data_IF_991599041460
#
_entry.id   IF_991599041460
#
_cell.length_a   1.000
_cell.length_b   1.000
_cell.length_c   1.000
_cell.angle_alpha   90.00
_cell.angle_beta   90.00
_cell.angle_gamma   90.00
#
_symmetry.space_group_name_H-M   'P 1'
#
loop_
_entity.id
_entity.type
_entity.pdbx_description
1 polymer ?
#
# COMPACT_ATOMS: atom_id res chain seq x y z
N UNK A 1 -6.98 30.63 -4.45
CA UNK A 1 -6.99 30.46 -3.04
C UNK A 1 -7.97 29.27 -2.31
N UNK A 2 -9.10 28.95 -3.05
CA UNK A 2 -10.14 27.89 -2.44
C UNK A 2 -9.31 26.36 -2.74
N UNK A 3 -9.10 26.39 -4.36
CA UNK A 3 -7.83 24.79 -4.49
C UNK A 3 -7.08 24.44 -3.69
N UNK A 4 -6.01 25.59 -3.31
CA UNK A 4 -4.66 25.13 -2.65
C UNK A 4 -5.21 25.13 -1.17
N UNK A 5 -6.42 25.07 -0.36
CA UNK A 5 -7.02 24.96 0.92
C UNK A 5 -7.38 23.56 0.84
N UNK A 6 -8.01 23.44 -0.63
CA UNK A 6 -8.00 22.03 -0.73
C UNK A 6 -7.60 21.06 -0.59
N UNK A 7 -6.73 21.48 -1.54
CA UNK A 7 -5.32 20.62 -1.65
C UNK A 7 -4.72 19.81 -0.29
N UNK A 8 -4.13 21.40 0.55
CA UNK A 8 -3.58 21.07 1.82
C UNK A 8 -5.14 20.18 2.40
N UNK A 9 -5.73 20.02 2.28
CA UNK A 9 -6.58 19.18 3.43
C UNK A 9 -6.99 17.85 2.66
N UNK A 10 -6.56 17.85 1.48
CA UNK A 10 -6.79 16.43 0.75
C UNK A 10 -4.88 15.79 1.40
N UNK A 11 -4.02 16.80 1.15
CA UNK A 11 -2.47 16.00 1.66
C UNK A 11 -3.05 15.68 3.48
N UNK A 12 -3.46 16.26 4.07
CA UNK A 12 -4.06 16.14 5.63
C UNK A 12 -4.67 14.61 5.72
N UNK A 13 -5.43 14.39 4.93
CA UNK A 13 -6.17 12.87 4.50
C UNK A 13 -5.41 11.99 4.76
N UNK A 14 -4.10 11.81 3.56
CA UNK A 14 -3.67 11.02 3.05
C UNK A 14 -2.34 11.23 3.99
N UNK A 15 -2.02 11.83 4.77
CA UNK A 15 -0.50 12.25 5.25
C UNK A 15 -0.65 11.55 6.17
N UNK A 16 -1.65 10.32 7.35
CA UNK A 16 -1.22 9.16 8.25
C UNK A 16 -0.56 8.13 7.61
N UNK A 17 -1.39 7.87 6.69
CA UNK A 17 -0.60 6.41 5.53
C UNK A 17 0.44 6.97 5.12
N UNK A 18 0.71 8.38 4.68
CA UNK A 18 1.71 8.52 3.79
C UNK A 18 3.43 8.46 4.95
N UNK A 19 3.20 8.71 6.06
CA UNK A 19 3.77 8.91 7.12
C UNK A 19 4.71 7.82 7.44
N UNK A 20 3.47 6.45 7.75
CA UNK A 20 3.54 5.54 8.33
C UNK A 20 4.73 4.37 7.37
N UNK A 21 4.79 4.57 6.48
CA UNK A 21 5.41 3.54 5.27
C UNK A 21 7.34 4.16 5.72
N UNK A 22 7.69 5.05 5.51
CA UNK A 22 9.13 5.39 5.86
C UNK A 22 9.44 5.73 7.47
N UNK A 23 8.36 5.51 8.08
CA UNK A 23 8.44 5.19 9.92
C UNK A 23 8.83 3.79 9.88
N UNK A 24 7.98 3.31 9.92
CA UNK A 24 8.07 1.45 9.46
C UNK A 24 9.61 0.99 8.74
N UNK A 25 9.53 1.10 7.66
CA UNK A 25 11.02 0.76 6.98
C UNK A 25 12.60 1.04 7.09
N UNK A 26 12.28 2.46 7.80
CA UNK A 26 13.56 3.16 8.33
C UNK A 26 14.11 4.45 7.24
N UNK A 27 12.98 4.79 6.42
CA UNK A 27 13.52 5.48 5.41
C UNK A 27 12.83 7.16 6.21
N UNK A 28 13.23 8.08 5.34
CA UNK A 28 12.89 9.31 5.29
C UNK A 28 11.91 9.90 5.64
N UNK A 29 11.25 10.33 6.27
CA UNK A 29 9.32 10.96 6.04
C UNK A 29 9.62 12.12 5.57
N UNK A 30 10.43 13.10 5.22
CA UNK A 30 10.68 14.11 4.23
C UNK A 30 10.87 13.90 2.84
N UNK A 31 11.60 12.99 2.92
CA UNK A 31 11.96 12.44 1.29
C UNK A 31 10.83 11.52 0.58
N UNK A 32 9.48 10.86 1.81
CA UNK A 32 8.65 10.18 1.40
C UNK A 32 7.60 11.43 0.72
N UNK A 33 7.43 12.32 1.13
CA UNK A 33 6.77 13.63 1.06
C UNK A 33 6.68 13.95 -0.17
N UNK A 34 8.06 14.46 -0.16
CA UNK A 34 8.64 15.30 -1.56
C UNK A 34 8.43 13.85 -2.72
N UNK A 35 8.72 12.48 -2.36
CA UNK A 35 8.62 11.84 -3.52
C UNK A 35 6.89 12.02 -3.79
N UNK A 36 5.97 11.69 -2.91
CA UNK A 36 4.71 11.21 -3.43
C UNK A 36 4.20 13.27 -3.90
N UNK A 37 4.80 14.01 -3.27
CA UNK A 37 4.58 15.50 -4.28
C UNK A 37 4.87 15.28 -5.70
N UNK A 38 5.91 14.76 -5.77
CA UNK A 38 6.69 14.66 -7.21
C UNK A 38 6.12 14.17 -7.73
N UNK A 39 5.96 12.68 -7.67
CA UNK A 39 5.07 11.56 -8.07
C UNK A 39 3.75 12.03 -8.69
N UNK A 40 2.79 12.94 -7.42
CA UNK A 40 1.91 12.95 -7.81
C UNK A 40 1.63 14.20 -9.41
N UNK A 41 2.90 15.12 -8.91
CA UNK A 41 2.64 15.66 -10.10
C UNK A 41 3.32 15.10 -11.68
N UNK A 42 4.02 14.16 -11.67
CA UNK A 42 3.94 13.44 -13.06
C UNK A 42 2.92 12.65 -13.32
N UNK A 43 2.88 12.10 -12.60
CA UNK A 43 0.57 11.29 -12.71
C UNK A 43 -0.31 12.31 -13.37
N UNK A 44 0.06 13.78 -12.58
CA UNK A 44 -0.95 14.70 -13.14
C UNK A 44 -0.78 15.08 -14.72
N UNK A 45 0.48 14.74 -15.10
CA UNK A 45 1.53 15.44 -16.91
C UNK A 45 1.11 14.20 -17.71
N UNK A 46 1.02 12.90 -17.02
CA UNK A 46 1.25 11.61 -17.95
C UNK A 46 -0.75 11.52 -18.37
N UNK A 47 -1.66 11.78 -16.99
CA UNK A 47 -2.94 11.55 -17.21
C UNK A 47 -3.55 13.13 -18.04
N UNK A 48 -2.79 13.92 -18.08
CA UNK A 48 -2.85 14.72 -18.82
C UNK A 48 -4.26 15.94 -17.66
N UNK A 49 -3.73 15.76 -15.87
CA UNK A 49 -4.62 16.53 -15.03
C UNK A 49 -6.39 15.85 -15.68
N UNK A 50 -6.10 14.63 -15.56
CA UNK A 50 -7.68 14.12 -15.81
C UNK A 50 -8.29 13.44 -14.69
N UNK A 51 -7.30 13.04 -13.52
CA UNK A 51 -7.72 12.27 -12.39
C UNK A 51 -7.82 12.63 -11.44
N UNK A 52 -8.54 12.88 -10.35
CA UNK A 52 -8.32 13.64 -9.17
C UNK A 52 -8.46 12.95 -8.16
N UNK A 53 -6.99 11.83 -7.91
CA UNK A 53 -6.39 11.21 -7.35
C UNK A 53 -4.81 11.87 -7.18
N UNK A 54 -4.34 11.64 -5.52
CA UNK A 54 -3.37 11.94 -4.89
C UNK A 54 -2.28 10.72 -4.93
N UNK A 55 -1.36 10.43 -4.97
CA UNK A 55 -0.46 9.64 -5.22
C UNK A 55 1.05 9.26 -3.96
N UNK A 56 0.99 8.66 -3.36
CA UNK A 56 1.88 7.83 -2.23
C UNK A 56 2.44 6.93 -1.34
N UNK A 57 2.99 6.75 -0.47
CA UNK A 57 3.86 5.18 -0.30
C UNK A 57 2.97 4.37 -0.29
N UNK A 58 3.12 3.43 -1.07
CA UNK A 58 2.66 2.06 -1.30
C UNK A 58 2.83 1.08 -0.20
N UNK A 59 1.82 0.91 0.65
CA UNK A 59 1.83 -0.70 1.61
C UNK A 59 2.42 -2.05 1.74
N UNK A 60 2.09 -2.04 0.25
CA UNK A 60 2.56 -3.05 -0.45
C UNK A 60 4.04 -3.42 -0.58
N UNK A 61 4.65 -2.20 -0.54
CA UNK A 61 6.04 -2.30 -0.61
C UNK A 61 6.93 -2.58 0.83
N UNK A 62 6.19 -2.67 1.95
CA UNK A 62 7.08 -2.19 3.42
C UNK A 62 7.54 -3.48 3.49
N UNK A 63 7.14 -4.59 3.47
CA UNK A 63 7.75 -6.32 3.63
C UNK A 63 8.88 -6.23 2.70
N UNK A 64 8.93 -6.04 1.59
CA UNK A 64 9.86 -5.88 0.19
C UNK A 64 10.95 -5.13 0.76
N UNK A 65 10.51 -3.30 1.41
CA UNK A 65 11.43 -3.15 1.80
C UNK A 65 12.64 -2.98 2.83
N UNK A 66 11.79 -3.65 3.71
CA UNK A 66 11.88 -3.63 5.10
C UNK A 66 13.58 -5.21 5.00
N UNK A 67 12.84 -5.68 4.19
CA UNK A 67 13.80 -6.94 3.77
C UNK A 67 14.98 -6.60 2.22
N UNK A 68 14.76 -6.07 1.70
CA UNK A 68 15.74 -5.45 0.96
C UNK A 68 16.92 -4.46 1.84
N UNK A 69 16.20 -3.54 2.69
CA UNK A 69 17.42 -2.09 3.43
C UNK A 69 18.29 -3.71 4.10
N UNK A 70 17.79 -4.58 4.18
CA UNK A 70 18.74 -5.81 5.30
C UNK A 70 19.49 -6.54 4.46
N UNK A 71 18.84 -7.17 3.65
CA UNK A 71 19.99 -7.61 3.01
C UNK A 71 20.92 -6.89 1.92
N UNK A 72 21.04 -5.49 1.26
CA UNK A 72 21.15 -5.16 0.47
C UNK A 72 21.59 -3.78 0.49
N UNK A 73 20.77 -2.91 1.56
CA UNK A 73 20.98 -1.85 2.17
C UNK A 73 20.21 -0.76 1.13
N UNK A 74 19.84 0.37 1.59
CA UNK A 74 19.06 1.25 1.36
C UNK A 74 19.18 1.48 -0.51
N UNK A 75 20.40 1.52 -1.13
CA UNK A 75 20.58 2.58 -2.09
C UNK A 75 20.00 1.26 -3.04
N UNK A 76 20.30 -0.07 -3.12
CA UNK A 76 20.35 -1.44 -4.31
C UNK A 76 18.52 -1.64 -3.63
N UNK A 77 18.13 -1.60 -2.72
CA UNK A 77 16.49 -1.79 -2.79
C UNK A 77 15.98 -0.61 -3.28
N UNK A 78 16.27 0.73 -3.48
CA UNK A 78 15.89 1.82 -3.96
C UNK A 78 15.89 1.23 -5.79
N UNK A 79 17.31 0.60 -6.24
CA UNK A 79 16.85 0.56 -7.48
C UNK A 79 16.49 -0.65 -7.98
N UNK A 80 15.94 -1.74 -7.09
CA UNK A 80 15.25 -2.61 -7.12
C UNK A 80 13.59 -1.89 -7.57
N UNK A 81 13.25 -1.50 -6.75
CA UNK A 81 11.45 -0.60 -6.49
C UNK A 81 11.94 0.58 -8.03
N UNK A 82 12.79 1.33 -8.05
CA UNK A 82 12.87 1.23 -9.52
C UNK A 82 12.33 0.21 -10.75
N UNK A 83 13.05 -0.36 -10.60
CA UNK A 83 12.37 -1.65 -11.31
C UNK A 83 11.16 -2.19 -11.64
N UNK A 84 10.86 -2.01 -10.01
CA UNK A 84 9.19 -1.98 -9.91
C UNK A 84 8.42 -1.43 -10.44
N UNK A 85 8.69 0.08 -10.38
CA UNK A 85 8.10 0.91 -11.26
C UNK A 85 8.02 1.01 -12.82
N UNK A 86 9.39 0.40 -13.87
CA UNK A 86 9.26 -0.02 -15.00
C UNK A 86 8.53 -1.25 -15.02
N UNK A 87 8.08 -2.22 -14.46
CA UNK A 87 6.94 -2.74 -14.70
C UNK A 87 5.51 -2.41 -15.18
N UNK A 88 5.05 -1.07 -14.26
CA UNK A 88 4.07 -0.76 -14.50
C UNK A 88 4.34 -0.08 -15.61
N UNK A 89 5.05 0.66 -16.41
CA UNK A 89 5.39 1.38 -17.34
C UNK A 89 5.20 0.28 -18.85
N UNK A 90 5.89 -1.10 -18.59
CA UNK A 90 5.96 -2.01 -19.27
C UNK A 90 4.14 -2.78 -18.98
N UNK A 91 3.62 -3.05 -18.24
CA UNK A 91 2.00 -2.92 -18.28
C UNK A 91 1.51 -2.07 -18.85
N UNK A 92 1.86 -0.92 -18.56
CA UNK A 92 0.91 0.25 -19.31
C UNK A 92 0.89 0.03 -20.86
N UNK A 93 2.23 -0.29 -21.63
CA UNK A 93 2.80 -0.35 -22.68
C UNK A 93 1.59 -1.90 -23.45
N UNK A 94 1.19 -2.92 -22.75
CA UNK A 94 0.92 -4.26 -23.01
C UNK A 94 -0.51 -3.60 -22.81
N UNK A 95 -1.45 -3.12 -21.86
CA UNK A 95 -2.51 -2.51 -21.80
C UNK A 95 -2.97 -1.75 -23.24
N UNK A 96 -2.15 -1.24 -23.96
CA UNK A 96 -1.74 -0.40 -24.74
C UNK A 96 -2.24 -0.74 -25.62
N UNK A 97 -1.03 -2.02 -26.04
CA UNK A 97 -1.40 -2.70 -27.61
C UNK A 97 -2.27 -4.01 -27.89
N UNK A 98 -2.75 -4.93 -26.17
CA UNK A 98 -3.59 -5.83 -26.25
C UNK A 98 -4.57 -5.49 -25.41
N UNK A 99 -5.16 -4.26 -24.67
CA UNK A 99 -6.49 -4.12 -24.44
C UNK A 99 -6.48 -4.55 -22.75
N UNK A 100 -7.56 -4.00 -22.11
CA UNK A 100 -7.48 -3.98 -21.05
C UNK A 100 -7.99 -5.32 -20.20
N UNK A 101 -8.22 -6.24 -21.38
CA UNK A 101 -8.93 -7.63 -21.02
C UNK A 101 -7.68 -9.10 -20.77
N UNK A 102 -6.35 -8.42 -21.18
CA UNK A 102 -5.27 -8.81 -20.51
C UNK A 102 -4.99 -8.86 -18.95
N UNK A 103 -5.42 -8.01 -18.31
CA UNK A 103 -5.45 -7.78 -16.97
C UNK A 103 -6.31 -8.72 -16.27
N UNK A 104 -7.57 -9.04 -16.93
CA UNK A 104 -8.56 -9.58 -16.32
C UNK A 104 -8.17 -11.08 -16.00
N UNK A 105 -7.52 -11.70 -17.65
CA UNK A 105 -6.98 -12.86 -17.65
C UNK A 105 -5.64 -12.97 -16.86
N UNK A 106 -4.76 -12.37 -16.56
CA UNK A 106 -3.71 -12.39 -15.62
C UNK A 106 -4.14 -11.88 -14.16
N UNK A 107 -4.70 -11.45 -13.89
CA UNK A 107 -5.02 -11.05 -12.47
C UNK A 107 -6.56 -11.04 -12.32
N UNK A 108 -7.27 -12.17 -12.48
CA UNK A 108 -8.51 -12.09 -11.59
C UNK A 108 -9.16 -11.91 -10.38
N UNK A 109 -9.81 -11.89 -10.00
CA UNK A 109 -10.07 -11.56 -8.81
C UNK A 109 -9.65 -12.57 -7.78
N UNK A 110 -9.75 -13.99 -8.18
CA UNK A 110 -9.33 -15.14 -7.39
C UNK A 110 -7.62 -15.05 -7.34
N UNK A 111 -7.02 -14.57 -7.63
CA UNK A 111 -5.11 -13.99 -8.01
C UNK A 111 -5.28 -12.86 -6.99
N UNK A 112 -6.19 -11.54 -7.49
CA UNK A 112 -5.88 -10.20 -6.48
C UNK A 112 -6.73 -10.36 -4.98
N UNK A 113 -7.55 -11.26 -4.96
CA UNK A 113 -8.21 -10.88 -3.91
C UNK A 113 -6.94 -11.84 -2.49
N UNK A 114 -6.79 -12.66 -2.58
CA UNK A 114 -5.33 -13.54 -1.38
C UNK A 114 -4.33 -12.70 -2.06
N UNK A 115 -3.93 -12.21 -2.79
CA UNK A 115 -2.27 -11.58 -2.63
C UNK A 115 -2.76 -10.15 -1.65
N UNK A 116 -3.64 -9.35 -2.02
CA UNK A 116 -4.05 -8.04 -1.14
C UNK A 116 -4.05 -8.48 0.36
N UNK A 117 -4.69 -9.71 0.09
CA UNK A 117 -5.02 -10.50 2.09
C UNK A 117 -3.78 -10.90 2.76
N UNK A 118 -2.50 -11.20 1.59
CA UNK A 118 -1.17 -11.64 1.88
C UNK A 118 -0.41 -10.12 2.70
N UNK A 119 -1.06 -9.02 1.72
CA UNK A 119 -0.07 -7.52 2.26
C UNK A 119 0.08 -7.17 3.52
N UNK A 120 -1.70 -7.46 4.13
CA UNK A 120 -1.81 -7.27 5.64
C UNK A 120 -1.58 -8.27 6.35
N UNK A 121 -2.03 -9.10 6.09
CA UNK A 121 -1.61 -10.66 7.14
C UNK A 121 -0.24 -10.64 7.13
N UNK A 122 0.49 -10.55 6.51
CA UNK A 122 1.67 -10.77 6.69
C UNK A 122 2.68 -10.00 7.02
N UNK A 123 1.60 -8.80 7.23
CA UNK A 123 3.04 -7.17 8.07
C UNK A 123 1.84 -7.45 9.64
N UNK A 124 1.22 -8.42 9.96
CA UNK A 124 0.09 -8.33 11.07
C UNK A 124 1.38 -8.92 12.22
N UNK A 125 2.38 -9.40 12.68
CA UNK A 125 2.99 -9.84 13.25
C UNK A 125 3.69 -8.92 13.67
N UNK A 126 4.69 -7.94 12.72
CA UNK A 126 4.89 -5.89 12.90
C UNK A 126 4.13 -5.37 13.78
N UNK A 127 3.06 -5.51 13.33
CA UNK A 127 2.03 -4.64 14.08
C UNK A 127 2.06 -4.94 15.59
N UNK A 128 1.92 -6.31 15.82
CA UNK A 128 1.60 -6.74 17.12
C UNK A 128 2.93 -6.58 17.88
N UNK A 129 4.28 -7.17 17.27
CA UNK A 129 4.95 -6.52 17.94
C UNK A 129 5.49 -5.47 18.36
N UNK A 130 4.92 -4.36 17.57
CA UNK A 130 5.30 -3.19 17.55
C UNK A 130 4.38 -2.02 19.00
N UNK A 131 3.20 -3.15 19.06
CA UNK A 131 2.02 -2.73 19.94
C UNK A 131 2.63 -2.97 20.88
N UNK A 132 3.47 -4.35 21.21
CA UNK A 132 3.82 -4.17 22.55
C UNK A 132 5.41 -3.95 22.81
N UNK A 133 5.69 -2.86 22.18
CA UNK A 133 6.88 -1.88 22.29
C UNK A 133 8.54 -2.69 22.00
N UNK A 134 8.08 -3.54 20.99
CA UNK A 134 9.12 -4.13 20.70
C UNK A 134 9.63 -3.83 19.00
N UNK A 135 10.53 -3.80 18.54
CA UNK A 135 10.99 -3.86 17.34
C UNK A 135 9.79 -4.68 16.36
N UNK A 136 9.92 -4.19 14.92
CA UNK A 136 8.91 -4.71 13.97
C UNK A 136 9.24 -6.54 13.80
N UNK A 137 10.30 -7.17 14.02
CA UNK A 137 10.97 -8.26 14.21
C UNK A 137 10.95 -8.90 15.76
N UNK A 138 10.32 -7.81 16.29
CA UNK A 138 10.26 -8.61 17.75
C UNK A 138 11.22 -9.17 18.27
N UNK A 139 12.40 -8.21 18.17
CA UNK A 139 13.67 -9.25 18.56
C UNK A 139 14.52 -8.10 19.39
N UNK A 140 13.94 -6.68 19.66
CA UNK A 140 14.65 -5.70 20.88
C UNK A 140 13.11 -5.14 21.47
N UNK A 141 13.59 -4.82 22.90
CA UNK A 141 11.89 -4.15 23.38
C UNK A 141 12.77 -2.61 23.62
N UNK A 142 11.69 -1.77 23.00
CA UNK A 142 12.24 -0.50 23.17
C UNK A 142 11.35 0.28 23.66
N UNK A 143 10.22 -0.18 24.18
CA UNK A 143 9.43 0.81 25.20
C UNK A 143 8.66 -0.63 25.72
N UNK A 144 8.78 -0.15 27.57
CA UNK A 144 8.11 -1.12 28.31
C UNK A 144 6.74 -1.05 28.50
N UNK A 145 6.65 -2.61 28.22
CA UNK A 145 5.57 -3.68 28.11
C UNK A 145 4.15 -3.06 28.27
N UNK A 146 4.27 -2.75 29.67
CA UNK A 146 2.81 -2.22 30.29
C UNK A 146 2.54 -0.61 29.89
N UNK A 147 3.64 0.11 29.08
CA UNK A 147 3.64 1.55 28.70
C UNK A 147 3.41 1.34 27.40
N UNK A 148 3.68 0.23 26.46
CA UNK A 148 3.15 0.11 25.07
C UNK A 148 1.56 -0.36 24.80
N UNK A 149 1.54 -1.48 26.00
CA UNK A 149 0.11 -1.77 25.73
C UNK A 149 -0.94 -0.85 26.45
N UNK A 150 -0.62 0.11 27.17
CA UNK A 150 -1.27 1.27 27.15
C UNK A 150 -1.48 2.13 25.74
N UNK A 151 -0.19 2.54 25.19
CA UNK A 151 -0.11 3.42 24.25
C UNK A 151 -0.63 2.43 22.86
N UNK A 152 -0.33 1.85 22.66
CA UNK A 152 -1.20 1.19 21.48
C UNK A 152 -2.50 1.20 21.43
N UNK A 153 -3.35 0.72 22.57
CA UNK A 153 -4.19 0.09 22.86
C UNK A 153 -5.10 1.80 22.57
N UNK A 154 -4.39 2.88 23.54
CA UNK A 154 -5.66 3.81 22.99
C UNK A 154 -5.25 4.58 22.12
N UNK A 155 -4.17 4.33 21.09
CA UNK A 155 -3.86 4.67 19.53
C UNK A 155 -5.10 3.96 18.71
N UNK A 156 -5.17 2.71 19.27
CA UNK A 156 -6.21 1.84 18.10
C UNK A 156 -7.19 2.07 18.75
N UNK A 157 -7.82 2.30 19.79
CA UNK A 157 -9.23 2.53 20.50
C UNK A 157 -9.67 4.10 19.83
N UNK A 158 -8.69 4.76 19.88
CA UNK A 158 -9.06 6.30 19.03
C UNK A 158 -9.08 6.45 17.53
N UNK A 159 -8.26 5.18 16.92
CA UNK A 159 -8.42 5.00 15.55
C UNK A 159 -9.48 4.68 15.23
N UNK A 160 -9.92 3.29 16.03
CA UNK A 160 -11.26 2.88 15.46
C UNK A 160 -13.01 3.69 15.76
N UNK A 161 -12.70 4.89 16.60
CA UNK A 161 -13.61 6.01 17.30
C UNK A 161 -13.97 6.70 16.13
N UNK A 162 -12.79 7.31 15.77
CA UNK A 162 -12.68 8.39 14.64
C UNK A 162 -13.47 7.16 13.43
N UNK A 163 -12.82 5.76 12.85
CA UNK A 163 -13.57 5.38 11.76
C UNK A 163 -14.58 5.16 11.73
N UNK A 164 -15.08 4.68 12.73
CA UNK A 164 -16.68 4.26 13.51
C UNK A 164 -17.88 5.26 13.42
N UNK A 165 -17.62 6.14 14.39
CA UNK A 165 -17.88 7.24 14.72
C UNK A 165 -18.16 8.53 14.31
N UNK A 166 -16.74 9.18 14.03
CA UNK A 166 -16.47 10.47 13.14
C UNK A 166 -17.37 10.45 12.21
N UNK A 167 -18.27 11.92 11.47
CA UNK A 167 -18.63 12.32 10.77
C UNK A 167 -17.96 13.46 9.50
N UNK A 168 -18.54 13.61 8.79
CA UNK A 168 -17.96 14.62 7.84
C UNK A 168 -15.96 14.26 7.61
N UNK A 169 -15.53 15.54 7.97
CA UNK A 169 -14.31 15.49 7.78
C UNK A 169 -13.74 14.58 8.66
N UNK A 170 -13.75 14.98 9.90
CA UNK A 170 -13.13 13.83 10.76
C UNK A 170 -13.06 12.26 10.86
N UNK A 171 -14.30 12.12 9.89
CA UNK A 171 -13.87 10.63 9.72
C UNK A 171 -12.99 10.16 8.78
N UNK A 172 -12.41 11.05 7.80
CA UNK A 172 -11.29 10.91 7.20
C UNK A 172 -9.56 10.89 7.57
N UNK A 173 -10.10 10.92 9.27
CA UNK A 173 -8.42 11.23 9.84
C UNK A 173 -8.39 10.16 10.60
N UNK A 174 -9.09 8.93 10.91
CA UNK A 174 -8.71 8.29 12.19
C UNK A 174 -7.26 7.69 12.58
N UNK A 175 -6.71 7.48 11.46
CA UNK A 175 -4.86 7.69 11.50
C UNK A 175 -4.38 8.92 11.94
N UNK A 176 -4.44 10.12 11.69
CA UNK A 176 -3.93 10.99 12.46
C UNK A 176 -4.67 11.32 13.94
N UNK A 177 -5.80 10.94 14.27
CA UNK A 177 -6.68 11.00 15.63
C UNK A 177 -5.71 9.84 16.90
N UNK A 178 -5.44 8.62 15.56
CA UNK A 178 -4.58 7.67 16.94
C UNK A 178 -3.43 8.08 16.84
N UNK A 179 -2.47 8.30 15.79
CA UNK A 179 -1.56 9.48 16.34
C UNK A 179 -1.17 10.40 17.16
N UNK A 180 -2.42 11.38 17.28
CA UNK A 180 -2.50 12.18 18.33
C UNK A 180 -2.47 11.70 19.79
N UNK A 181 -3.57 11.10 19.76
CA UNK A 181 -3.71 10.35 21.34
C UNK A 181 -2.89 9.78 21.66
N UNK A 182 -2.24 9.02 21.19
CA UNK A 182 -1.26 7.72 21.02
C UNK A 182 0.09 8.20 21.56
N UNK A 183 0.24 9.39 21.01
CA UNK A 183 1.46 10.22 21.25
C UNK A 183 1.74 11.28 22.58
N UNK A 184 0.20 11.61 22.06
CA UNK A 184 -0.33 12.70 23.68
C UNK A 184 0.56 11.78 25.20
N UNK A 185 -0.32 10.07 24.99
CA UNK A 185 -0.25 9.54 26.04
C UNK A 185 1.48 8.97 26.32
N UNK A 186 2.17 8.94 25.07
CA UNK A 186 3.67 8.52 25.56
C UNK A 186 4.33 9.63 25.76
N UNK A 187 3.80 11.13 25.84
CA UNK A 187 4.43 11.80 26.04
C UNK A 187 4.14 11.86 28.05
N UNK A 188 2.82 11.82 28.65
CA UNK A 188 2.83 11.18 29.42
C UNK A 188 3.80 10.60 30.22
N UNK A 189 4.00 9.27 29.72
CA UNK A 189 4.95 8.35 29.86
C UNK A 189 6.21 8.46 29.93
N UNK A 190 6.82 9.53 29.30
CA UNK A 190 7.96 9.80 28.98
C UNK A 190 9.19 9.61 28.18
N UNK A 191 8.41 8.75 27.15
CA UNK A 191 8.90 7.61 26.18
C UNK A 191 9.35 8.70 24.77
N UNK A 192 8.68 9.88 24.92
CA UNK A 192 9.09 10.21 23.51
C UNK A 192 10.54 11.36 23.82
N UNK A 193 11.54 11.24 22.46
CA UNK A 193 12.81 11.98 22.70
C UNK A 193 12.84 13.06 21.90
N UNK A 194 12.70 14.30 22.56
CA UNK A 194 12.97 15.76 21.27
C UNK A 194 14.04 16.33 20.92
N UNK A 195 14.93 14.89 21.20
CA UNK A 195 16.55 15.56 20.54
C UNK A 195 16.78 15.56 19.25
N UNK A 196 15.83 15.08 18.40
CA UNK A 196 15.46 15.08 16.79
C UNK A 196 15.59 16.40 16.14
N UNK A 197 14.43 16.32 17.37
CA UNK A 197 13.76 17.94 16.82
C UNK A 197 14.34 19.01 16.93
N UNK A 198 15.15 18.92 18.14
CA UNK A 198 16.28 20.36 18.80
C UNK A 198 17.32 20.62 17.30
N UNK A 199 17.50 19.29 16.76
CA UNK A 199 18.98 19.73 16.28
C UNK A 199 18.70 19.65 15.14
N UNK A 200 17.13 19.23 14.53
CA UNK A 200 17.00 19.48 12.81
C UNK A 200 16.76 21.12 12.65
N UNK A 201 17.18 21.43 11.21
CA UNK A 201 17.28 22.41 10.89
C UNK A 201 15.27 22.90 11.01
N UNK A 202 15.09 24.39 10.58
CA UNK A 202 14.16 24.51 10.19
C UNK A 202 13.64 24.20 8.84
N UNK A 203 14.28 24.44 7.82
CA UNK A 203 14.18 24.20 6.55
C UNK A 203 15.48 23.14 6.10
N UNK A 204 15.34 22.36 5.69
CA UNK A 204 16.67 21.58 5.31
C UNK A 204 16.13 21.03 3.55
N UNK A 205 16.46 20.49 3.03
CA UNK A 205 16.73 19.67 1.90
C UNK A 205 16.52 18.39 2.07
N UNK A 206 15.46 17.59 2.10
CA UNK A 206 15.93 15.78 2.44
C UNK A 206 16.58 15.11 2.46
N UNK A 207 17.16 14.47 2.96
CA UNK A 207 18.62 13.31 2.90
C UNK A 207 18.02 12.36 1.38
N UNK A 208 17.90 12.74 0.33
CA UNK A 208 17.91 11.64 -0.57
C UNK A 208 18.97 10.65 -1.09
N UNK A 209 18.42 9.71 -1.14
CA UNK A 209 19.26 8.42 -1.33
C UNK A 209 19.23 7.90 -2.49
N UNK A 210 20.06 8.07 -3.31
CA UNK A 210 20.20 7.40 -5.00
C UNK A 210 20.01 6.46 -5.16
N UNK A 211 19.57 5.63 -6.32
CA UNK A 211 19.57 4.30 -6.26
C UNK A 211 21.08 3.84 -6.70
N UNK A 212 21.15 2.51 -6.21
CA UNK A 212 21.80 1.54 -6.98
C UNK A 212 21.55 0.45 -6.96
N UNK A 213 22.17 -0.41 -8.73
CA UNK A 213 21.70 -1.28 -9.40
C UNK A 213 22.30 -2.51 -8.72
N UNK A 214 21.53 -3.36 -8.07
CA UNK A 214 21.61 -4.67 -7.91
C UNK A 214 20.71 -6.06 -8.44
N UNK A 215 21.57 -6.71 -9.20
CA UNK A 215 20.11 -7.64 -9.73
C UNK A 215 19.92 -8.69 -8.79
N UNK A 216 19.95 -9.01 -7.97
CA UNK A 216 18.95 -9.56 -6.71
C UNK A 216 18.17 -8.69 -6.22
N UNK A 217 18.30 -7.62 -6.02
CA UNK A 217 17.01 -6.52 -5.32
C UNK A 217 16.24 -6.21 -6.68
N UNK A 218 16.31 -6.42 -7.89
CA UNK A 218 15.84 -6.02 -9.02
C UNK A 218 14.79 -7.28 -9.39
N UNK A 219 15.71 -8.43 -9.36
CA UNK A 219 14.78 -9.77 -9.32
C UNK A 219 13.72 -10.20 -8.59
N UNK A 220 14.08 -9.47 -7.17
CA UNK A 220 13.27 -9.61 -6.02
C UNK A 220 11.63 -8.59 -5.97
N UNK A 221 12.12 -7.84 -6.38
CA UNK A 221 11.45 -6.13 -6.51
C UNK A 221 10.24 -6.13 -7.88
N UNK A 222 10.63 -6.30 -8.54
CA UNK A 222 10.11 -7.57 -9.60
C UNK A 222 8.67 -7.79 -9.29
N UNK A 223 8.60 -8.88 -8.91
CA UNK A 223 7.28 -9.61 -8.60
C UNK A 223 6.01 -8.90 -8.05
N UNK A 224 6.44 -7.69 -6.91
CA UNK A 224 5.81 -7.12 -5.64
C UNK A 224 5.02 -5.97 -6.50
N UNK A 225 5.46 -6.04 -7.93
CA UNK A 225 4.59 -4.35 -8.46
C UNK A 225 3.26 -5.26 -9.08
N UNK A 226 3.39 -6.45 -9.18
CA UNK A 226 1.63 -7.25 -9.63
C UNK A 226 0.83 -6.51 -8.53
N UNK A 227 0.95 -6.52 -7.06
CA UNK A 227 -0.14 -6.35 -6.25
C UNK A 227 -0.50 -4.51 -6.36
N UNK A 228 0.44 -4.00 -6.28
CA UNK A 228 -0.11 -2.39 -6.46
C UNK A 228 -0.42 -2.03 -7.74
N UNK A 229 -0.42 -2.89 -8.70
CA UNK A 229 -0.90 -2.38 -10.47
C UNK A 229 -1.87 -3.25 -10.20
N UNK A 230 -2.72 -4.17 -9.41
CA UNK A 230 -3.92 -4.15 -9.28
C UNK A 230 -5.04 -3.31 -8.45
N UNK A 231 -4.21 -3.07 -7.47
CA UNK A 231 -4.68 -1.73 -6.54
C UNK A 231 -5.14 -0.84 -7.46
N UNK A 232 -4.14 -0.61 -8.06
CA UNK A 232 -4.48 0.68 -9.30
C UNK A 232 -5.44 0.81 -9.80
N UNK A 233 -5.57 -0.24 -10.87
CA UNK A 233 -6.97 -1.04 -11.59
C UNK A 233 -8.18 -0.72 -10.33
N UNK A 234 -8.05 -0.98 -9.02
CA UNK A 234 -9.36 -1.05 -8.12
C UNK A 234 -9.92 0.82 -7.90
N UNK A 235 -8.49 1.04 -7.94
CA UNK A 235 -8.24 2.88 -7.53
C UNK A 235 -9.16 3.43 -8.49
N UNK A 236 -8.70 3.04 -9.65
CA UNK A 236 -9.11 3.69 -10.93
C UNK A 236 -10.86 4.06 -11.27
N UNK A 237 -11.33 2.78 -10.81
CA UNK A 237 -12.64 2.04 -11.25
C UNK A 237 -13.41 2.91 -9.98
N UNK A 238 -12.64 2.91 -8.59
CA UNK A 238 -12.99 3.59 -7.66
C UNK A 238 -13.55 4.57 -7.55
N UNK A 239 -12.59 6.02 -7.86
CA UNK A 239 -12.85 7.21 -8.42
C UNK A 239 -13.33 7.58 -9.63
N UNK A 240 -13.66 6.62 -10.94
CA UNK A 240 -14.49 6.61 -11.73
C UNK A 240 -15.83 6.87 -11.24
N UNK A 241 -16.37 5.84 -10.40
CA UNK A 241 -17.60 5.54 -9.81
C UNK A 241 -17.86 6.99 -8.79
N UNK A 242 -16.99 7.34 -8.71
CA UNK A 242 -17.41 8.74 -7.27
C UNK A 242 -17.47 10.07 -8.52
N UNK A 243 -16.76 10.48 -9.07
CA UNK A 243 -16.88 11.24 -10.18
C UNK A 243 -17.82 10.89 -11.33
N UNK A 244 -18.00 10.26 -11.22
CA UNK A 244 -18.85 10.05 -13.04
C UNK A 244 -18.19 10.03 -13.93
N UNK A 245 -16.89 9.44 -13.58
CA UNK A 245 -16.67 9.71 -14.92
C UNK A 245 -15.60 8.03 -15.29
N UNK A 246 -15.40 7.88 -16.55
CA UNK A 246 -14.35 6.40 -16.71
C UNK A 246 -13.20 6.36 -17.34
N UNK A 247 -12.53 6.56 -16.15
CA UNK A 247 -11.23 6.85 -16.52
C UNK A 247 -10.36 5.68 -16.74
N UNK A 248 -10.95 4.17 -16.64
CA UNK A 248 -10.45 3.27 -17.95
C UNK A 248 -10.29 3.81 -19.22
N UNK A 249 -11.66 4.24 -19.40
CA UNK A 249 -11.50 4.46 -21.09
C UNK A 249 -11.14 6.04 -21.55
N UNK A 250 -10.70 7.26 -20.59
CA UNK A 250 -10.33 8.02 -20.56
C UNK A 250 -9.47 9.09 -19.69
N UNK A 251 -8.55 9.02 -18.81
CA UNK A 251 -7.58 9.42 -20.32
C UNK A 251 -6.92 7.56 -21.11
N UNK A 252 -7.41 6.72 -20.15
CA UNK A 252 -7.14 5.14 -20.58
C UNK A 252 -6.07 4.50 -19.49
N UNK A 253 -6.63 3.45 -18.74
CA UNK A 253 -5.41 2.52 -17.92
C UNK A 253 -4.24 2.76 -18.23
N UNK A 254 -3.65 2.48 -19.40
CA UNK A 254 -2.40 2.54 -19.89
C UNK A 254 -1.36 3.47 -19.30
N UNK A 255 -2.16 5.08 -19.74
CA UNK A 255 -1.88 5.93 -19.06
C UNK A 255 -1.88 6.37 -17.75
N UNK A 256 -2.59 5.80 -16.86
CA UNK A 256 -2.90 5.73 -15.49
C UNK A 256 -1.73 4.85 -14.14
N UNK A 257 -1.97 3.55 -15.18
CA UNK A 257 -0.57 2.33 -14.97
C UNK A 257 0.81 2.94 -15.11
N UNK A 258 0.65 3.46 -16.15
CA UNK A 258 2.04 3.83 -16.56
C UNK A 258 2.10 5.57 -15.80
N UNK A 259 1.80 6.25 -15.47
CA UNK A 259 1.62 7.44 -14.90
C UNK A 259 2.44 7.18 -13.46
N UNK A 260 1.42 5.54 -12.63
CA UNK A 260 2.18 5.03 -11.60
C UNK A 260 3.69 4.75 -11.68
N UNK A 261 3.60 4.16 -12.49
CA UNK A 261 5.02 3.71 -12.71
C UNK A 261 6.11 4.64 -12.86
N UNK A 262 5.88 5.75 -13.23
CA UNK A 262 6.85 6.66 -13.62
C UNK A 262 7.14 7.53 -12.19
N UNK A 263 6.17 7.92 -11.54
CA UNK A 263 5.72 8.45 -10.05
C UNK A 263 6.76 7.39 -9.27
N UNK A 264 6.44 6.01 -9.59
CA UNK A 264 7.20 5.11 -8.61
C UNK A 264 8.35 5.29 -8.64
N UNK A 265 9.04 4.93 -9.88
CA UNK A 265 10.85 5.62 -10.33
C UNK A 265 11.15 6.59 -9.94
N UNK A 266 10.22 7.70 -9.66
CA UNK A 266 10.72 8.87 -9.43
C UNK A 266 10.86 9.29 -8.12
N UNK A 267 9.92 8.47 -7.27
CA UNK A 267 9.95 8.55 -6.14
C UNK A 267 11.44 7.83 -5.34
N UNK A 268 11.39 6.56 -5.87
CA UNK A 268 12.26 5.08 -5.73
C UNK A 268 14.23 5.91 -6.15
N UNK A 269 13.87 6.76 -7.08
CA UNK A 269 15.40 7.52 -7.74
C UNK A 269 15.41 8.68 -6.47
N UNK A 270 14.52 9.23 -5.51
CA UNK A 270 15.16 9.99 -4.03
C UNK A 270 14.73 9.13 -3.42
N UNK A 271 14.96 7.85 -3.20
CA UNK A 271 15.09 7.40 -1.84
C UNK A 271 13.90 7.25 -1.22
N UNK A 272 12.91 7.99 -1.58
CA UNK A 272 11.58 7.88 -0.94
C UNK A 272 10.77 6.09 -1.45
N UNK A 273 9.58 5.73 -0.76
CA UNK A 273 9.11 4.29 -1.08
C UNK A 273 8.45 4.90 -2.60
N UNK A 274 8.07 3.74 -3.04
CA UNK A 274 7.37 3.16 -4.14
C UNK A 274 5.88 4.52 -3.98
N UNK A 275 5.54 4.58 -4.85
CA UNK A 275 4.32 5.60 -5.13
C UNK A 275 2.98 5.17 -5.75
N UNK A 276 2.46 5.05 -5.15
CA UNK A 276 0.56 4.06 -5.64
C UNK A 276 -0.53 5.20 -5.36
N UNK A 277 -1.81 4.83 -5.80
CA UNK A 277 -2.65 6.01 -5.54
C UNK A 277 -3.62 5.51 -4.39
N UNK A 278 -3.65 6.53 -3.87
CA UNK A 278 -4.91 6.58 -2.32
C UNK A 278 -5.75 6.29 -2.36
N UNK A 279 -6.52 5.52 -1.86
CA UNK A 279 -8.17 4.93 -2.01
C UNK A 279 -8.93 5.85 -0.56
N UNK A 280 -7.88 6.04 0.00
CA UNK A 280 -8.34 7.45 1.49
C UNK A 280 -8.78 8.66 0.62
N UNK A 281 -7.85 8.97 -0.17
CA UNK A 281 -8.24 10.15 -0.56
C UNK A 281 -9.25 9.82 -1.75
N UNK A 282 -9.83 8.93 -2.51
CA UNK A 282 -11.08 8.72 -3.36
C UNK A 282 -12.38 8.93 -2.60
N UNK A 283 -12.17 8.19 -1.03
CA UNK A 283 -12.91 8.86 0.13
C UNK A 283 -13.46 10.12 0.69
N UNK A 284 -12.09 11.07 0.41
CA UNK A 284 -12.01 12.48 0.45
C UNK A 284 -12.82 13.40 -0.79
N UNK A 285 -12.83 12.95 -1.64
CA UNK A 285 -13.22 13.39 -2.76
C UNK A 285 -14.71 12.86 -3.38
N UNK A 286 -14.89 12.04 -2.93
CA UNK A 286 -16.21 11.69 -2.59
C UNK A 286 -17.30 12.37 -1.51
N UNK A 287 -16.52 12.58 -0.32
CA UNK A 287 -16.93 13.61 0.71
C UNK A 287 -17.15 15.43 0.40
N UNK A 288 -15.86 15.38 -0.22
CA UNK A 288 -15.86 17.32 -0.21
C UNK A 288 -16.83 17.58 -2.00
N UNK A 289 -16.76 16.38 -2.82
CA UNK A 289 -17.47 16.53 -4.04
C UNK A 289 -15.92 17.35 -4.32
N UNK A 290 -14.70 17.18 -4.50
CA UNK A 290 -13.81 17.87 -4.84
C UNK A 290 -12.64 16.78 -6.32
N UNK A 291 -14.05 17.20 -7.25
CA UNK A 291 -13.68 16.72 -8.79
C UNK A 291 -12.17 16.86 -9.17
N UNK A 292 -12.14 18.52 -8.69
CA UNK A 292 -11.09 18.66 -9.93
C UNK A 292 -9.49 18.48 -9.66
N UNK A 293 -9.02 18.12 -10.78
CA UNK A 293 -7.02 17.22 -10.47
C UNK A 293 -6.84 18.48 -10.30
N UNK A 294 -6.68 19.53 -10.13
CA UNK A 294 -5.87 20.99 -9.74
C UNK A 294 -5.96 21.06 -8.30
N UNK A 295 -6.44 20.13 -7.26
CA UNK A 295 -6.82 19.84 -6.24
C UNK A 295 -5.36 19.33 -5.65
N UNK A 296 -5.22 18.29 -6.43
CA UNK A 296 -4.41 17.15 -6.06
C UNK A 296 -3.14 17.63 -7.05
N UNK A 297 -2.67 18.76 -7.80
CA UNK A 297 -1.65 19.45 -8.09
C UNK A 297 -1.54 20.24 -6.77
N UNK A 298 -2.55 20.93 -5.97
CA UNK A 298 -2.11 21.71 -4.99
C UNK A 298 -1.51 21.13 -3.77
N UNK A 299 -2.19 19.68 -3.41
CA UNK A 299 -1.96 18.88 -2.71
C UNK A 299 -0.42 18.36 -2.67
N UNK A 300 -0.06 17.87 -4.09
CA UNK A 300 1.57 17.71 -4.22
C UNK A 300 2.47 18.67 -4.02
N UNK A 301 2.78 20.15 -4.73
CA UNK A 301 2.54 21.32 -3.75
C UNK A 301 2.99 21.64 -2.39
N UNK A 302 1.78 21.04 -1.70
CA UNK A 302 2.12 21.21 -0.11
C UNK A 302 2.88 20.25 0.45
N UNK A 303 2.86 19.12 -0.35
CA UNK A 303 3.35 17.91 0.61
C UNK A 303 5.36 18.45 0.12
N UNK A 304 5.56 18.77 -0.90
CA UNK A 304 7.20 19.08 -1.68
C UNK A 304 7.35 20.45 -0.17
N UNK A 305 6.55 21.10 -0.01
CA UNK A 305 6.33 22.28 0.52
C UNK A 305 6.74 22.18 2.14
N UNK A 306 6.12 21.07 2.85
CA UNK A 306 6.38 20.34 3.93
C UNK A 306 7.37 19.52 3.91
N UNK A 307 7.68 18.70 3.18
CA UNK A 307 9.12 18.21 2.61
C UNK A 307 10.28 18.94 3.26
N UNK A 308 10.21 20.17 2.69
CA UNK A 308 11.63 21.44 3.10
C UNK A 308 11.49 21.58 4.71
N UNK A 309 10.60 20.99 5.34
CA UNK A 309 10.47 21.35 6.60
C UNK A 309 11.18 20.18 7.76
N UNK A 310 12.07 20.61 8.14
CA UNK A 310 13.23 19.56 8.59
C UNK A 310 12.81 18.85 9.87
N UNK A 311 12.13 20.38 10.94
CA UNK A 311 11.62 20.36 12.14
C UNK A 311 10.14 19.23 11.92
N UNK A 312 9.66 19.14 11.03
CA UNK A 312 8.44 18.24 10.28
C UNK A 312 9.05 16.72 10.38
N UNK A 313 9.76 16.93 9.63
CA UNK A 313 10.49 15.21 9.61
C UNK A 313 11.23 14.40 11.31
N UNK A 314 11.97 15.48 11.95
CA UNK A 314 12.22 15.19 13.10
C UNK A 314 11.25 14.65 13.96
N UNK A 315 9.86 15.34 13.67
CA UNK A 315 9.20 15.43 14.78
C UNK A 315 8.15 13.91 14.67
N UNK A 316 8.26 13.69 13.24
CA UNK A 316 7.25 12.46 13.03
C UNK A 316 8.42 10.93 13.40
N UNK A 317 9.66 11.24 13.26
CA UNK A 317 10.48 10.29 14.01
C UNK A 317 10.90 10.36 15.32
N UNK A 318 9.53 10.84 15.95
CA UNK A 318 10.08 10.67 17.55
C UNK A 318 9.07 9.90 18.14
N UNK A 319 7.78 9.51 16.52
CA UNK A 319 6.42 8.85 16.94
C UNK A 319 7.34 7.44 17.46
N UNK A 320 6.14 7.22 18.84
CA UNK A 320 6.94 6.11 19.49
C UNK A 320 6.89 4.34 18.91
N UNK A 321 7.03 3.14 18.74
CA UNK A 321 6.77 2.44 18.00
C UNK A 321 5.43 2.19 18.43
N UNK A 322 4.92 1.87 19.82
CA UNK A 322 4.18 1.82 20.22
C UNK A 322 2.55 1.84 19.36
N UNK A 323 2.75 3.32 19.16
CA UNK A 323 1.45 4.46 18.43
C UNK A 323 1.26 4.11 17.15
N UNK A 324 2.59 3.50 16.91
CA UNK A 324 2.42 3.34 15.58
C UNK A 324 1.81 1.72 15.26
N UNK A 325 2.26 0.96 15.88
CA UNK A 325 1.93 -0.85 16.44
C UNK A 325 0.57 -0.54 16.59
N UNK A 326 -0.30 -0.07 17.44
CA UNK A 326 -2.03 0.10 18.00
C UNK A 326 -2.24 0.55 16.38
N UNK A 327 -2.23 1.44 15.29
CA UNK A 327 -2.72 1.99 14.23
C UNK A 327 -2.78 0.75 13.53
N UNK A 328 -1.62 -0.21 13.24
CA UNK A 328 -1.14 -0.89 11.70
C UNK A 328 -2.00 -2.35 12.28
N UNK A 329 -2.34 -2.25 13.35
CA UNK A 329 -3.15 -3.60 13.88
C UNK A 329 -4.76 -3.12 12.94
N UNK A 330 -5.16 -2.00 13.09
CA UNK A 330 -6.44 -1.53 12.31
C UNK A 330 -6.06 -1.47 10.55
N UNK A 331 -5.35 -0.67 10.33
CA UNK A 331 -4.79 -0.40 9.16
C UNK A 331 -4.37 -2.21 8.20
N UNK A 332 -3.47 -2.61 8.56
CA UNK A 332 -3.22 -4.16 8.09
C UNK A 332 -4.39 -4.89 8.07
N UNK A 333 -5.12 -5.25 8.80
CA UNK A 333 -6.85 -5.88 8.69
C UNK A 333 -7.40 -5.26 8.38
N UNK A 334 -7.66 -3.97 7.84
CA UNK A 334 -8.40 -2.95 6.72
C UNK A 334 -7.78 -3.81 5.26
N UNK A 335 -6.56 -3.85 5.18
CA UNK A 335 -5.68 -4.17 3.99
C UNK A 335 -6.30 -5.73 3.73
N UNK A 336 -6.00 -6.61 4.44
CA UNK A 336 -6.68 -8.09 4.56
C UNK A 336 -8.35 -7.81 4.02
N UNK A 337 -9.21 -6.80 4.67
CA UNK A 337 -10.63 -7.34 4.11
C UNK A 337 -10.87 -6.53 3.29
N UNK A 338 -10.23 -5.53 2.53
CA UNK A 338 -9.81 -4.92 0.79
C UNK A 338 -9.66 -6.48 0.22
N UNK A 339 -8.91 -7.18 0.49
CA UNK A 339 -8.59 -8.47 -0.27
C UNK A 339 -9.75 -9.56 -0.23
N UNK A 340 -10.43 -9.75 0.51
CA UNK A 340 -11.25 -10.45 1.21
C UNK A 340 -12.82 -9.76 0.37
N UNK A 341 -13.16 -8.80 0.34
CA UNK A 341 -14.06 -8.21 -0.46
C UNK A 341 -13.99 -7.82 -2.11
N UNK A 342 -12.49 -8.06 -2.42
CA UNK A 342 -12.34 -8.10 -3.81
C UNK A 342 -12.71 -10.11 -4.55
N UNK A 343 -13.00 -11.15 -3.53
CA UNK A 343 -13.86 -11.98 -3.90
C UNK A 343 -14.71 -12.15 -3.90
N UNK A 344 -15.54 -11.61 -2.51
CA UNK A 344 -17.40 -11.45 -2.44
C UNK A 344 -18.00 -10.33 -3.49
N UNK A 345 -16.95 -9.53 -3.54
CA UNK A 345 -17.94 -8.44 -4.65
C UNK A 345 -17.93 -8.74 -6.29
N UNK A 346 -16.90 -9.96 -6.57
CA UNK A 346 -16.82 -10.43 -7.73
C UNK A 346 -17.56 -11.84 -7.57
N UNK A 347 -18.10 -12.31 -6.45
CA UNK A 347 -18.95 -13.10 -6.72
C UNK A 347 -18.10 -14.65 -7.18
N UNK A 348 -16.89 -14.55 -6.63
CA UNK A 348 -15.44 -15.89 -6.47
C UNK A 348 -16.14 -17.24 -5.95
N UNK A 349 -16.59 -18.06 -6.00
CA UNK A 349 -17.53 -19.33 -5.98
C UNK A 349 -15.62 -20.63 -5.44
N UNK A 350 -15.89 -20.15 -4.13
CA UNK A 350 -14.50 -21.16 -3.39
C UNK A 350 -15.53 -22.45 -3.19
N UNK A 351 -16.26 -23.19 -4.23
CA UNK A 351 -16.85 -24.11 -3.72
C UNK A 351 -16.19 -24.95 -5.07
N UNK A 352 -15.52 -23.91 -6.03
CA UNK A 352 -14.49 -24.77 -7.44
C UNK A 352 -13.53 -25.11 -7.00
N UNK A 353 -13.09 -26.44 -6.93
CA UNK A 353 -11.31 -26.74 -6.11
C UNK A 353 -10.57 -25.94 -6.58
N UNK A 354 -11.04 -25.31 -8.32
CA UNK A 354 -9.64 -24.73 -8.71
C UNK A 354 -9.58 -23.35 -8.10
N UNK A 355 -10.68 -22.73 -7.77
CA UNK A 355 -10.52 -21.40 -6.85
C UNK A 355 -10.26 -21.66 -5.55
N UNK A 356 -10.64 -22.50 -4.68
CA UNK A 356 -9.98 -22.77 -3.34
C UNK A 356 -9.09 -23.27 -3.20
N UNK A 357 -8.44 -23.79 -4.34
CA UNK A 357 -6.85 -24.28 -4.51
C UNK A 357 -5.69 -22.88 -4.85
N UNK A 358 -6.48 -21.87 -5.45
CA UNK A 358 -5.90 -20.47 -5.97
C UNK A 358 -5.53 -20.24 -4.82
N UNK A 359 -6.91 -19.72 -3.74
CA UNK A 359 -6.54 -18.67 -2.35
C UNK A 359 -5.74 -19.61 -1.46
N UNK A 360 -6.22 -20.84 -1.11
CA UNK A 360 -5.63 -21.26 -0.22
C UNK A 360 -3.85 -21.61 -0.46
N UNK A 361 -3.68 -21.64 -1.26
CA UNK A 361 -2.01 -22.08 -1.66
C UNK A 361 -1.20 -20.42 -1.58
N UNK A 362 -2.17 -19.32 -1.98
CA UNK A 362 -1.31 -18.13 -2.30
C UNK A 362 -1.90 -17.85 -0.73
N UNK A 363 -2.69 -17.38 0.13
CA UNK A 363 -2.63 -17.60 1.56
C UNK A 363 -1.49 -18.03 2.18
N UNK A 364 -1.48 -19.57 2.22
CA UNK A 364 -0.55 -20.38 2.96
C UNK A 364 1.26 -20.10 2.45
N UNK A 365 1.43 -19.84 1.39
CA UNK A 365 2.72 -19.49 0.56
C UNK A 365 3.50 -17.97 1.24
N UNK A 366 2.15 -17.12 1.25
CA UNK A 366 2.24 -15.77 1.38
C UNK A 366 2.23 -15.51 3.10
N UNK A 367 1.50 -16.22 3.81
CA UNK A 367 1.54 -15.94 5.05
C UNK A 367 2.67 -16.96 5.95
N UNK A 368 2.48 -17.77 5.63
CA UNK A 368 3.47 -18.98 6.12
C UNK A 368 4.95 -18.66 6.10
N UNK A 369 5.59 -17.63 5.36
CA UNK A 369 6.88 -17.83 5.72
C UNK A 369 7.80 -18.15 4.89
N UNK A 370 7.17 -19.15 3.72
CA UNK A 370 8.03 -19.66 2.88
C UNK A 370 8.90 -18.93 1.67
N UNK A 371 10.30 -19.61 1.57
CA UNK A 371 11.15 -19.24 0.81
C UNK A 371 11.46 -19.82 0.20
N UNK A 372 11.88 -19.30 -1.57
CA UNK A 372 12.22 -19.84 -2.95
C UNK A 372 13.60 -19.46 -3.26
N UNK A 373 15.14 -20.37 -2.38
CA UNK A 373 16.16 -19.13 -3.48
C UNK A 373 16.83 -20.22 -3.77
N UNK A 374 17.90 -19.45 -5.03
CA UNK A 374 19.16 -19.91 -5.23
C UNK A 374 20.59 -19.03 -5.13
N UNK A 375 21.34 -19.79 -4.51
CA UNK A 375 22.17 -18.41 -4.14
C UNK A 375 21.49 -17.43 -3.14
N UNK A 376 22.02 -16.30 -3.56
CA UNK A 376 21.83 -14.60 -2.61
C UNK A 376 20.34 -14.57 -2.94
N UNK A 377 19.52 -15.18 -4.30
CA UNK A 377 18.29 -14.89 -4.48
C UNK A 377 17.17 -15.51 -3.53
N UNK A 378 16.05 -14.84 -3.11
CA UNK A 378 15.33 -15.62 -2.40
C UNK A 378 13.78 -14.90 -3.22
N UNK A 379 12.51 -15.67 -3.13
CA UNK A 379 11.46 -15.00 -3.51
C UNK A 379 10.89 -15.56 -2.10
N UNK A 380 10.00 -14.37 -0.91
CA UNK A 380 9.68 -14.96 -0.11
C UNK A 380 7.71 -14.12 0.12
N UNK A 381 7.26 -14.41 0.79
CA UNK A 381 6.04 -13.15 0.82
C UNK A 381 5.24 -13.06 -0.22
N UNK A 382 4.85 -11.51 -0.28
CA UNK A 382 3.93 -10.81 -1.28
C UNK A 382 4.62 -11.39 -2.93
N UNK A 383 5.83 -11.89 -2.99
CA UNK A 383 6.59 -11.27 -4.74
C UNK A 383 6.17 -13.65 -4.88
N UNK A 384 6.12 -14.13 -3.67
CA UNK A 384 6.35 -15.52 -4.13
C UNK A 384 4.98 -15.84 -4.36
N UNK A 385 4.24 -15.71 -3.60
CA UNK A 385 2.69 -15.90 -3.39
C UNK A 385 1.76 -15.11 -5.06
N UNK A 386 2.61 -13.86 -5.44
CA UNK A 386 1.89 -13.45 -6.42
C UNK A 386 2.10 -13.80 -7.62
N UNK A 387 3.44 -14.92 -7.82
CA UNK A 387 4.04 -15.49 -8.91
C UNK A 387 3.66 -16.66 -8.74
N UNK A 388 3.17 -17.44 -8.01
CA UNK A 388 2.63 -18.34 -7.61
C UNK A 388 0.57 -18.82 -8.06
N UNK A 389 -0.10 -17.28 -7.59
CA UNK A 389 -1.40 -17.30 -7.65
C UNK A 389 -1.43 -17.12 -9.15
N UNK A 390 -0.21 -16.74 -10.16
CA UNK A 390 -0.84 -16.40 -11.47
C UNK A 390 -0.18 -17.84 -12.24
N UNK A 391 0.62 -18.52 -11.67
CA UNK A 391 0.76 -19.42 -12.33
C UNK A 391 -0.50 -20.49 -11.93
N UNK A 392 -0.41 -20.44 -11.01
CA UNK A 392 -2.12 -21.98 -10.76
C UNK A 392 -3.34 -21.01 -11.15
N UNK A 393 -3.15 -19.57 -11.52
CA UNK A 393 -4.40 -19.63 -12.43
C UNK A 393 -4.26 -19.98 -13.80
N UNK A 394 -3.38 -19.94 -14.32
CA UNK A 394 -2.78 -20.30 -15.77
C UNK A 394 -2.51 -21.47 -15.96
N UNK A 395 -2.08 -22.65 -15.14
CA UNK A 395 -2.20 -23.96 -15.24
C UNK A 395 -3.52 -24.69 -14.97
N UNK A 396 -4.24 -24.60 -13.92
CA UNK A 396 -5.38 -24.79 -13.38
C UNK A 396 -6.55 -24.67 -14.07
N UNK A 397 -7.16 -25.76 -15.11
CA UNK A 397 -8.25 -25.62 -15.45
C UNK A 397 -9.48 -24.97 -15.29
N UNK A 398 -9.92 -24.50 -16.30
CA UNK A 398 -11.09 -23.55 -15.87
C UNK A 398 -12.30 -24.85 -15.49
N UNK A 399 -12.73 -25.64 -15.98
CA UNK A 399 -13.86 -26.31 -16.04
C UNK A 399 -13.28 -27.80 -15.82
N UNK A 400 -13.32 -28.14 -14.34
CA UNK A 400 -13.49 -29.03 -13.42
C UNK A 400 -14.35 -29.31 -12.94
N UNK A 401 -15.45 -29.74 -12.44
CA UNK A 401 -16.08 -30.09 -11.98
C UNK A 401 -18.02 -29.44 -11.92
N UNK A 402 -18.63 -29.61 -13.37
CA UNK A 402 -20.26 -29.70 -13.49
C UNK A 402 -20.51 -30.55 -13.29
N UNK A 403 -19.99 -31.50 -14.13
CA UNK A 403 -20.08 -33.04 -15.37
C UNK A 403 -20.62 -33.99 -14.34
N UNK A 404 -19.84 -34.52 -12.80
CA UNK A 404 -20.00 -35.43 -12.70
C UNK A 404 -21.20 -35.50 -11.82
N UNK A 405 -21.12 -34.73 -10.75
CA UNK A 405 -22.41 -34.94 -9.93
C UNK A 405 -23.79 -35.37 -10.40
N UNK A 406 -23.88 -34.48 -11.46
CA UNK A 406 -24.93 -34.38 -12.20
C UNK A 406 -25.34 -35.77 -12.74
N UNK A 407 -24.48 -36.63 -13.37
CA UNK A 407 -24.56 -37.37 -14.20
C UNK A 407 -24.82 -39.00 -13.07
N UNK A 408 -24.16 -38.83 -11.88
CA UNK A 408 -24.31 -39.69 -10.36
C UNK A 408 -25.90 -39.57 -10.21
N UNK A 409 -26.41 -38.29 -10.00
CA UNK A 409 -27.48 -38.20 -9.79
C UNK A 409 -28.85 -38.67 -10.79
N UNK A 410 -28.59 -38.47 -11.82
CA UNK A 410 -29.62 -38.89 -12.78
C UNK A 410 -29.42 -40.28 -13.11
N UNK A 411 -28.42 -41.31 -12.64
CA UNK A 411 -28.40 -42.52 -12.83
C UNK A 411 -28.84 -43.33 -11.38
N UNK A 412 -29.14 -42.63 -10.52
CA UNK A 412 -29.38 -43.27 -9.28
C UNK A 412 -30.75 -43.06 -9.03
N UNK A 413 -32.14 -42.25 -10.06
CA UNK A 413 -33.21 -41.76 -10.34
C UNK A 413 -33.82 -42.61 -11.31
N UNK A 414 -32.83 -43.21 -11.99
CA UNK A 414 -33.43 -44.11 -12.95
C UNK A 414 -33.37 -45.42 -12.97
N UNK A 415 -33.12 -45.94 -11.49
CA UNK A 415 -33.05 -47.28 -10.60
C UNK A 415 -33.81 -47.83 -10.11
N UNK A 416 -34.76 -46.64 -9.86
CA UNK A 416 -35.82 -46.93 -8.62
C UNK A 416 -37.80 -47.28 -9.77
#
# INVERSE_FOLDING_TARGET
MKNAIQGAQMLFVAFGALVLVPLLTGLDPNVALFGAGIGTLLFQIITRRSVPIFLASSFAFIAPIMYGIQAWGIAATMGGLMAAGAVYIILGVVIKVRGVEIIHKLLPPVVVGPVIMVIGLGLAPAAVNMALGKTGDGSVQLVNGDAALWISGVSLLVTIVISVFAKGFFKLLPICGGIAAGYALSLYFGVVSFAPVQQAAWFALPNFTFPEFNINAILFMIPVAIAPAVEHVGDMLAISNVTGKDYIKKPGLHRTIAGDGVATMAATFLGAPPNTTYSEVTGAVMLTKAFNPAIMTWAAVTAIVLALVGKLGALLQTIPVPVMGGIMILLFGSIATVGLNTLIKNHVDLHKSRNLVIVAVTLVFGIGGMAFGIGEFSLQGVSLCGIIAIILNLVLPHDLGENHIVDNAQMEEGQN
#
